data_IF_876103675060
#
_entry.id   IF_876103675060
#
_cell.length_a   1.000
_cell.length_b   1.000
_cell.length_c   1.000
_cell.angle_alpha   90.00
_cell.angle_beta   90.00
_cell.angle_gamma   90.00
#
_symmetry.space_group_name_H-M   'P 1'
#
loop_
_entity.id
_entity.type
_entity.pdbx_description
1 polymer ?
#
# COMPACT_ATOMS: atom_id res chain seq x y z
N UNK A 1 17.96 2.66 2.69
CA UNK A 1 19.30 2.90 2.16
C UNK A 1 19.52 4.73 2.73
N UNK A 2 18.33 5.82 2.26
CA UNK A 2 18.13 7.27 2.85
C UNK A 2 18.74 7.25 4.40
N UNK A 3 18.35 6.48 5.39
CA UNK A 3 18.72 6.61 6.85
C UNK A 3 20.17 6.51 6.99
N UNK A 4 21.09 5.54 6.52
CA UNK A 4 22.69 6.09 6.49
C UNK A 4 23.61 6.54 5.60
N UNK A 5 22.94 7.15 4.33
CA UNK A 5 23.68 7.62 3.23
C UNK A 5 22.54 7.83 2.18
N UNK A 6 22.93 8.98 1.32
CA UNK A 6 22.19 9.11 0.30
C UNK A 6 21.49 8.10 -0.80
N UNK A 7 20.51 7.94 -0.77
CA UNK A 7 19.95 6.57 -1.32
C UNK A 7 21.21 6.51 -3.13
N UNK A 8 21.58 5.08 -3.06
CA UNK A 8 21.92 5.36 -4.26
C UNK A 8 21.31 5.15 -5.65
N UNK A 9 20.21 5.12 -6.12
CA UNK A 9 19.71 4.79 -7.03
C UNK A 9 18.57 5.95 -7.36
N UNK A 10 18.07 6.78 -6.73
CA UNK A 10 17.49 8.09 -6.06
C UNK A 10 18.15 9.40 -5.92
N UNK A 11 17.12 10.34 -6.18
CA UNK A 11 17.39 11.65 -5.57
C UNK A 11 17.34 12.02 -4.69
N UNK A 12 17.17 11.02 -3.35
CA UNK A 12 16.81 11.19 -1.88
C UNK A 12 18.05 11.07 -1.30
N UNK A 13 18.53 12.60 -0.16
CA UNK A 13 19.52 12.03 0.49
C UNK A 13 18.94 11.57 2.18
N UNK A 14 19.90 12.23 2.80
CA UNK A 14 19.73 11.54 3.90
C UNK A 14 18.45 12.50 4.82
N UNK A 15 19.09 13.29 4.79
CA UNK A 15 18.07 14.74 5.06
C UNK A 15 16.73 14.48 4.72
N UNK A 16 16.36 14.36 3.37
CA UNK A 16 15.05 14.09 3.17
C UNK A 16 14.43 12.69 4.47
N UNK A 17 15.13 11.60 4.09
CA UNK A 17 14.64 10.91 5.74
C UNK A 17 14.37 11.06 6.68
N UNK A 18 15.17 11.95 6.76
CA UNK A 18 15.25 12.31 8.52
C UNK A 18 13.90 13.66 8.60
N UNK A 19 13.85 14.71 7.35
CA UNK A 19 12.62 15.18 6.76
C UNK A 19 11.35 14.45 7.57
N UNK A 20 11.20 13.67 6.83
CA UNK A 20 10.09 12.39 6.26
C UNK A 20 9.80 11.84 7.70
N UNK A 21 10.88 11.11 8.39
CA UNK A 21 10.82 10.48 9.56
C UNK A 21 10.31 11.55 10.70
N UNK A 22 10.50 12.82 10.70
CA UNK A 22 10.16 13.93 11.73
C UNK A 22 9.07 14.24 11.84
N UNK A 23 7.72 13.89 10.83
CA UNK A 23 6.07 13.95 11.42
C UNK A 23 5.56 13.06 12.39
N UNK A 24 6.68 11.86 12.17
CA UNK A 24 5.90 10.74 13.34
C UNK A 24 7.27 10.89 14.82
N UNK A 25 7.93 12.36 15.12
CA UNK A 25 9.13 12.09 16.22
C UNK A 25 7.70 12.92 17.30
N UNK A 26 6.42 12.99 16.99
CA UNK A 26 5.38 13.01 18.12
C UNK A 26 4.59 12.11 18.55
N UNK A 27 5.06 10.62 18.01
CA UNK A 27 3.98 9.52 18.17
C UNK A 27 4.57 8.69 19.89
N UNK A 28 3.68 8.94 20.53
CA UNK A 28 3.91 7.94 21.77
C UNK A 28 3.55 7.15 21.47
N UNK A 29 3.96 5.92 22.66
CA UNK A 29 3.40 4.49 22.59
C UNK A 29 3.84 4.20 24.25
N UNK A 30 2.39 3.48 24.46
CA UNK A 30 2.54 3.55 25.97
C UNK A 30 1.44 1.74 26.00
N UNK A 31 1.42 1.04 27.54
CA UNK A 31 0.86 -0.06 27.33
C UNK A 31 -0.32 0.54 27.92
N UNK A 32 -1.34 -0.32 26.92
CA UNK A 32 -2.68 -0.46 27.40
C UNK A 32 -3.29 -1.57 28.65
N UNK A 33 -4.75 -1.47 28.67
CA UNK A 33 -4.96 -2.18 30.08
C UNK A 33 -5.04 -3.45 29.58
N UNK A 34 -5.27 -4.48 28.42
CA UNK A 34 -5.18 -5.88 28.34
C UNK A 34 -3.46 -6.11 27.73
N UNK A 35 -2.92 -7.64 28.13
CA UNK A 35 -2.25 -8.01 27.14
C UNK A 35 -1.63 -7.58 26.25
N UNK A 36 -0.54 -7.61 25.45
CA UNK A 36 -0.30 -6.94 24.22
C UNK A 36 -0.66 -5.98 23.59
N UNK A 37 -1.57 -4.99 24.43
CA UNK A 37 -2.19 -4.02 23.89
C UNK A 37 -1.24 -2.57 23.82
N UNK A 38 -1.73 -2.07 22.91
CA UNK A 38 -0.55 -0.81 23.05
C UNK A 38 -1.27 0.46 22.49
N UNK A 39 -1.38 1.43 23.54
CA UNK A 39 -1.84 3.05 23.09
C UNK A 39 -1.41 3.90 22.07
N UNK A 40 -1.40 4.15 21.19
CA UNK A 40 -0.86 5.06 20.39
C UNK A 40 -1.14 6.28 20.34
N UNK A 41 -0.45 7.57 20.70
CA UNK A 41 -1.20 8.74 21.07
C UNK A 41 -0.14 9.93 20.71
N UNK A 42 -0.46 11.01 20.63
CA UNK A 42 0.42 12.32 19.70
C UNK A 42 0.49 12.67 21.12
N UNK A 43 2.07 13.38 21.32
CA UNK A 43 2.88 13.94 22.21
C UNK A 43 3.05 15.45 21.70
N UNK A 44 2.30 16.29 22.41
CA UNK A 44 2.83 17.76 22.17
C UNK A 44 4.15 17.99 22.24
N UNK A 45 4.28 19.10 21.10
CA UNK A 45 5.87 19.36 21.44
C UNK A 45 5.80 19.58 19.92
N UNK A 46 7.43 20.71 19.65
CA UNK A 46 7.83 20.84 18.54
C UNK A 46 8.45 19.59 17.39
N UNK A 47 8.02 19.07 16.46
CA UNK A 47 8.10 17.97 16.02
C UNK A 47 9.62 18.13 15.28
N UNK A 48 10.62 17.88 15.27
CA UNK A 48 11.62 17.33 14.82
C UNK A 48 12.45 15.68 14.90
N UNK A 49 13.33 15.84 13.56
CA UNK A 49 14.09 15.13 13.95
C UNK A 49 15.82 15.36 13.67
N UNK A 50 16.68 14.67 14.28
CA UNK A 50 17.92 15.18 13.85
C UNK A 50 18.76 13.81 13.21
N UNK A 51 19.51 14.54 11.99
CA UNK A 51 20.24 13.86 10.87
C UNK A 51 21.05 13.32 12.02
N UNK A 52 21.75 12.21 11.71
CA UNK A 52 22.37 11.71 12.19
C UNK A 52 24.01 11.74 11.47
N UNK A 53 24.25 11.64 10.05
CA UNK A 53 25.69 12.18 9.73
C UNK A 53 26.32 13.58 10.69
N UNK A 54 25.24 14.33 10.88
CA UNK A 54 25.92 16.07 10.73
C UNK A 54 25.17 16.41 12.38
N UNK A 55 24.55 15.59 12.86
CA UNK A 55 24.03 15.88 14.23
C UNK A 55 23.00 17.31 14.06
N UNK A 56 22.09 17.46 12.70
CA UNK A 56 21.54 18.48 12.58
C UNK A 56 20.11 18.46 12.89
N UNK A 57 19.63 19.58 13.43
CA UNK A 57 18.09 19.18 13.75
C UNK A 57 16.90 19.40 12.16
N UNK A 58 16.20 18.88 11.93
CA UNK A 58 15.86 19.29 11.01
C UNK A 58 13.96 18.95 11.07
N UNK A 59 13.27 19.82 10.33
CA UNK A 59 12.01 20.03 10.78
C UNK A 59 11.03 18.85 9.58
N UNK A 60 9.85 18.50 9.65
CA UNK A 60 8.92 17.95 8.68
C UNK A 60 9.00 18.40 7.66
N UNK A 61 9.30 17.64 6.78
CA UNK A 61 8.52 17.74 5.30
C UNK A 61 8.88 16.55 4.06
N UNK A 62 7.81 16.71 3.67
CA UNK A 62 7.60 15.67 2.27
C UNK A 62 8.61 15.76 1.30
N UNK A 63 8.82 14.52 1.02
CA UNK A 63 9.88 14.64 -0.05
C UNK A 63 9.45 15.44 -1.78
N UNK A 64 10.48 15.98 -1.48
CA UNK A 64 10.76 17.66 -2.44
C UNK A 64 10.15 18.61 -2.14
N UNK A 65 9.54 18.65 -1.27
CA UNK A 65 8.63 19.85 -0.33
C UNK A 65 8.99 20.49 0.71
N UNK A 66 8.67 21.69 0.46
CA UNK A 66 8.89 22.65 1.76
C UNK A 66 8.50 22.30 3.22
N UNK A 67 8.94 22.73 3.88
CA UNK A 67 8.75 21.86 6.05
C UNK A 67 7.21 22.89 6.07
N UNK A 68 6.08 22.25 6.18
CA UNK A 68 4.95 22.91 6.61
C UNK A 68 5.67 24.04 7.77
N UNK A 69 4.59 25.05 7.66
CA UNK A 69 4.52 25.52 9.43
C UNK A 69 3.55 24.09 10.32
N UNK A 70 4.13 23.95 11.63
CA UNK A 70 3.30 23.12 12.13
C UNK A 70 3.38 23.54 13.57
N UNK A 71 2.27 23.88 14.53
CA UNK A 71 2.32 24.42 15.92
C UNK A 71 2.59 23.01 16.80
N UNK A 72 3.14 23.59 18.05
CA UNK A 72 3.63 22.68 18.73
C UNK A 72 2.17 22.08 19.25
N UNK A 73 0.98 21.75 19.26
CA UNK A 73 -0.41 21.15 19.70
C UNK A 73 -0.84 20.49 18.60
N UNK A 74 0.05 20.90 17.45
CA UNK A 74 -1.29 20.12 15.99
C UNK A 74 0.00 18.58 16.00
N UNK A 75 -0.81 18.04 15.71
CA UNK A 75 -0.17 16.43 15.30
C UNK A 75 0.27 16.47 13.69
N UNK A 76 2.02 16.54 14.02
CA UNK A 76 2.53 16.81 12.42
C UNK A 76 1.92 15.72 11.31
N UNK A 77 1.45 14.21 11.57
CA UNK A 77 1.02 13.36 10.51
C UNK A 77 0.06 14.02 9.99
N UNK A 78 -1.13 14.86 10.44
CA UNK A 78 -1.70 15.69 9.91
C UNK A 78 -1.79 16.44 8.66
N UNK A 79 -0.12 17.39 8.94
CA UNK A 79 0.35 17.94 7.45
C UNK A 79 0.95 17.11 6.71
N UNK A 80 1.49 15.73 7.56
CA UNK A 80 1.73 14.81 6.37
C UNK A 80 0.89 13.88 5.40
N UNK A 81 -0.61 13.77 5.91
CA UNK A 81 -1.67 13.48 4.90
C UNK A 81 -2.28 15.05 4.14
N UNK A 82 -2.17 15.99 4.38
CA UNK A 82 -2.11 16.83 3.36
C UNK A 82 -1.25 17.49 2.27
N UNK A 83 -0.23 16.96 2.28
CA UNK A 83 0.97 17.17 1.42
C UNK A 83 0.88 15.45 0.82
N UNK A 84 0.11 14.73 1.31
CA UNK A 84 -0.23 13.14 0.47
C UNK A 84 -1.37 13.89 -0.41
N UNK A 85 -2.17 14.07 0.33
CA UNK A 85 -3.36 14.45 -0.85
C UNK A 85 -3.46 15.66 -1.23
N UNK A 86 -2.42 16.47 -1.46
CA UNK A 86 -2.66 17.90 -2.45
C UNK A 86 -2.03 17.04 -3.87
N UNK A 87 -3.03 17.76 -4.06
CA UNK A 87 -3.11 17.58 -6.11
C UNK A 87 -2.28 17.68 -7.13
N UNK A 88 -1.15 18.11 -6.57
CA UNK A 88 0.02 17.88 -7.05
C UNK A 88 1.41 17.02 -6.31
N UNK A 89 0.77 16.36 -5.65
CA UNK A 89 1.69 15.27 -4.91
C UNK A 89 1.74 14.47 -6.15
N UNK A 90 3.15 13.57 -6.35
CA UNK A 90 3.39 12.92 -7.45
C UNK A 90 3.63 11.41 -7.32
N UNK A 91 3.27 11.33 -5.89
CA UNK A 91 3.73 9.66 -5.46
C UNK A 91 2.31 9.59 -5.42
N UNK A 92 1.55 9.61 -4.32
CA UNK A 92 0.45 9.38 -3.47
C UNK A 92 -0.54 8.71 -4.82
N UNK A 93 -1.05 9.34 -5.05
CA UNK A 93 -2.77 8.83 -6.55
C UNK A 93 -1.87 7.83 -7.24
N UNK A 94 -0.37 8.45 -7.88
CA UNK A 94 0.07 6.71 -8.49
C UNK A 94 0.47 5.65 -7.99
N UNK A 95 0.82 5.99 -7.07
CA UNK A 95 0.96 4.32 -6.50
C UNK A 95 0.37 3.78 -5.76
N UNK A 96 -1.37 4.50 -5.27
CA UNK A 96 -2.59 3.67 -5.04
C UNK A 96 -3.29 3.04 -6.06
N UNK A 97 -3.38 3.92 -7.62
CA UNK A 97 -3.75 3.27 -8.49
C UNK A 97 -3.21 2.22 -8.97
N UNK A 98 -1.53 2.45 -9.43
CA UNK A 98 -0.50 1.50 -9.91
C UNK A 98 -0.83 0.07 -8.83
N UNK A 99 -1.31 0.16 -7.52
CA UNK A 99 -1.24 -1.12 -6.40
C UNK A 99 -2.64 -1.87 -7.19
N UNK A 100 -3.96 -0.83 -7.18
CA UNK A 100 -4.99 -1.56 -7.50
C UNK A 100 -5.14 -1.94 -8.60
N UNK A 101 -4.27 -1.49 -10.03
CA UNK A 101 -4.00 -1.76 -11.22
C UNK A 101 -3.25 -3.34 -11.16
N UNK A 102 -2.49 -3.39 -10.43
CA UNK A 102 -1.74 -4.94 -10.23
C UNK A 102 -2.64 -5.66 -9.82
N UNK A 103 -3.30 -5.47 -8.67
CA UNK A 103 -4.81 -6.42 -8.02
C UNK A 103 -5.49 -7.22 -9.10
N UNK A 104 -6.11 -6.21 -9.80
CA UNK A 104 -6.86 -6.90 -10.88
C UNK A 104 -6.40 -7.35 -11.96
N UNK A 105 -4.95 -6.93 -12.48
CA UNK A 105 -4.59 -6.92 -13.46
C UNK A 105 -3.30 -7.84 -13.57
N UNK A 106 -2.71 -8.04 -12.54
CA UNK A 106 -1.82 -8.90 -12.23
C UNK A 106 -0.27 -8.70 -12.42
N UNK A 107 -0.32 -7.39 -13.09
CA UNK A 107 1.14 -6.38 -12.72
C UNK A 107 0.16 -5.34 -12.78
N UNK A 108 1.44 -4.23 -12.28
CA UNK A 108 1.44 -3.04 -12.31
C UNK A 108 1.85 -2.06 -13.57
N UNK A 109 1.00 -1.23 -13.96
CA UNK A 109 1.45 -0.14 -14.62
C UNK A 109 2.91 0.47 -14.42
N UNK A 110 3.17 0.40 -13.19
CA UNK A 110 4.66 0.47 -13.17
C UNK A 110 4.94 -1.28 -12.06
N UNK A 111 6.03 -1.76 -12.50
CA UNK A 111 6.16 -3.42 -11.45
C UNK A 111 7.99 -3.60 -11.76
N UNK A 112 7.94 -3.57 -10.29
CA UNK A 112 7.14 -4.32 -8.97
C UNK A 112 6.34 -2.81 -9.00
N UNK A 113 5.57 -2.84 -8.08
CA UNK A 113 4.41 -1.95 -8.39
C UNK A 113 5.01 -0.91 -6.97
N UNK A 114 5.64 -0.65 -6.51
CA UNK A 114 6.24 0.65 -5.16
C UNK A 114 7.12 0.93 -6.06
N UNK A 115 8.22 0.00 -6.88
CA UNK A 115 9.29 0.66 -7.46
C UNK A 115 8.86 2.06 -8.52
N UNK A 116 8.12 3.11 -7.94
CA UNK A 116 8.33 4.65 -8.58
C UNK A 116 9.19 5.11 -9.08
N UNK A 117 10.64 4.56 -9.10
CA UNK A 117 11.44 5.05 -9.46
C UNK A 117 11.88 5.95 -10.83
N UNK A 118 12.50 6.75 -11.08
CA UNK A 118 12.26 7.42 -12.81
C UNK A 118 13.06 6.09 -13.17
N UNK A 119 14.27 5.46 -12.59
CA UNK A 119 15.02 5.16 -14.09
C UNK A 119 13.44 3.27 -14.08
N UNK A 120 12.47 3.28 -13.94
CA UNK A 120 11.40 2.00 -13.69
C UNK A 120 9.90 2.82 -14.45
N UNK A 121 10.21 3.56 -15.62
CA UNK A 121 9.16 4.24 -16.16
C UNK A 121 7.64 3.10 -16.02
N UNK A 122 6.56 4.01 -16.21
CA UNK A 122 4.76 3.04 -16.23
C UNK A 122 5.45 2.44 -17.93
N UNK A 123 4.74 1.03 -18.44
CA UNK A 123 4.27 0.67 -19.61
C UNK A 123 3.51 1.54 -20.53
N UNK A 124 2.65 2.56 -19.55
CA UNK A 124 1.65 3.17 -19.82
C UNK A 124 1.22 4.37 -19.29
N UNK A 125 2.23 5.74 -19.11
CA UNK A 125 2.26 6.64 -17.87
C UNK A 125 1.71 7.53 -18.27
N UNK A 126 0.40 7.79 -19.51
CA UNK A 126 -0.65 8.50 -19.72
C UNK A 126 -1.93 7.82 -19.03
N UNK A 127 -1.99 6.49 -18.96
CA UNK A 127 -2.92 5.75 -18.53
C UNK A 127 -2.85 5.51 -16.99
N UNK A 128 -1.19 6.04 -16.59
CA UNK A 128 -1.45 5.79 -15.03
C UNK A 128 -1.81 7.17 -14.71
N UNK A 129 -0.91 8.16 -15.38
CA UNK A 129 -1.80 9.63 -14.67
C UNK A 129 -3.25 10.00 -15.15
N UNK A 130 -3.78 9.37 -16.21
CA UNK A 130 -5.25 9.83 -16.22
C UNK A 130 -6.32 9.00 -15.31
N UNK A 131 -5.79 7.79 -14.38
CA UNK A 131 -6.21 6.89 -13.38
C UNK A 131 -5.80 8.07 -12.17
N UNK A 132 -4.55 8.46 -12.12
CA UNK A 132 -4.10 9.36 -10.80
C UNK A 132 -4.89 10.74 -10.89
N UNK A 133 -5.08 11.40 -11.79
CA UNK A 133 -5.86 12.57 -12.11
C UNK A 133 -6.99 12.12 -11.49
N UNK A 134 -8.10 11.27 -12.12
CA UNK A 134 -9.35 10.90 -11.94
C UNK A 134 -9.86 10.18 -10.44
N UNK A 135 -8.41 9.75 -9.87
CA UNK A 135 -9.10 9.37 -8.30
C UNK A 135 -9.08 10.99 -7.45
N UNK A 136 -7.62 11.76 -7.88
CA UNK A 136 -7.95 12.95 -6.89
C UNK A 136 -8.84 13.82 -7.15
N UNK A 137 -9.44 13.78 -8.68
CA UNK A 137 -10.56 14.70 -8.71
C UNK A 137 -11.72 14.21 -7.90
N UNK A 138 -12.42 12.95 -7.87
CA UNK A 138 -12.90 12.02 -7.25
C UNK A 138 -13.27 12.51 -5.53
N UNK A 139 -12.18 12.78 -5.26
CA UNK A 139 -11.90 13.31 -3.59
C UNK A 139 -11.19 11.35 -2.96
N UNK A 140 -10.65 11.32 -4.21
CA UNK A 140 -10.13 10.10 -3.31
C UNK A 140 -10.84 8.83 -3.38
N UNK A 141 -11.65 8.66 -4.01
CA UNK A 141 -12.77 7.49 -3.79
C UNK A 141 -12.19 6.14 -4.40
N UNK A 142 -11.89 5.85 -3.59
CA UNK A 142 -11.31 3.87 -3.66
C UNK A 142 -12.38 3.15 -4.39
N UNK A 143 -13.69 3.06 -4.13
CA UNK A 143 -14.36 2.26 -4.54
C UNK A 143 -14.92 2.53 -6.15
N UNK A 144 -14.85 3.65 -6.33
CA UNK A 144 -14.49 4.43 -7.64
C UNK A 144 -13.88 4.19 -8.69
N UNK A 145 -12.70 4.09 -8.12
CA UNK A 145 -11.46 3.84 -9.02
C UNK A 145 -11.66 2.08 -9.50
N UNK A 146 -12.17 1.48 -8.43
CA UNK A 146 -12.21 -0.42 -8.54
C UNK A 146 -13.40 -0.46 -9.34
N UNK A 147 -14.47 0.83 -9.45
CA UNK A 147 -15.77 0.57 -10.23
C UNK A 147 -15.11 0.43 -11.84
N UNK A 148 -13.91 1.55 -11.97
CA UNK A 148 -14.31 1.84 -13.50
C UNK A 148 -12.88 0.87 -13.98
N UNK A 149 -11.93 0.17 -13.05
CA UNK A 149 -10.84 -0.24 -13.23
C UNK A 149 -11.87 -2.06 -13.75
N UNK A 150 -13.07 -2.27 -12.66
CA UNK A 150 -13.59 -3.72 -13.29
C UNK A 150 -14.60 -3.51 -14.51
N UNK A 151 -14.86 -2.36 -14.54
CA UNK A 151 -15.74 -2.01 -16.03
C UNK A 151 -15.10 -2.19 -17.11
N UNK A 152 -13.63 -1.51 -17.28
CA UNK A 152 -12.93 -1.35 -18.50
C UNK A 152 -12.79 -2.67 -19.31
N UNK A 153 -12.58 -1.99 -20.29
CA UNK A 153 -13.10 -3.27 -21.52
C UNK A 153 -11.41 -4.45 -21.42
N UNK A 154 -10.07 -3.90 -20.79
CA UNK A 154 -8.90 -4.68 -20.59
C UNK A 154 -9.44 -5.64 -19.51
N UNK A 155 -10.28 -5.22 -18.34
CA UNK A 155 -10.55 -6.23 -17.53
C UNK A 155 -11.14 -7.04 -18.23
N UNK A 156 -12.53 -6.97 -18.56
CA UNK A 156 -13.15 -7.67 -19.45
C UNK A 156 -12.87 -8.45 -20.80
N UNK A 157 -11.47 -8.62 -21.06
CA UNK A 157 -10.91 -9.23 -22.12
C UNK A 157 -10.91 -10.71 -22.14
N UNK A 158 -10.97 -11.68 -22.91
CA UNK A 158 -10.77 -13.11 -22.48
C UNK A 158 -9.71 -13.50 -22.19
N UNK A 159 -9.13 -14.50 -21.97
CA UNK A 159 -7.63 -15.13 -20.97
C UNK A 159 -7.85 -16.06 -21.83
N UNK A 160 -8.32 -16.57 -23.16
CA UNK A 160 -7.65 -17.09 -24.40
C UNK A 160 -6.97 -16.38 -25.08
N UNK A 161 -5.26 -16.85 -25.44
CA UNK A 161 -4.83 -16.13 -26.17
C UNK A 161 -5.05 -16.29 -27.62
N UNK A 162 -4.70 -15.35 -28.97
CA UNK A 162 -4.32 -15.76 -29.68
C UNK A 162 -2.99 -15.55 -30.40
N UNK A 163 -3.29 -15.28 -32.12
CA UNK A 163 -1.21 -15.18 -32.67
C UNK A 163 -0.51 -14.43 -32.28
N UNK A 164 -1.38 -13.01 -31.78
CA UNK A 164 -1.20 -11.39 -31.61
C UNK A 164 -0.99 -11.53 -30.01
N UNK A 165 -1.37 -12.34 -29.42
CA UNK A 165 -1.23 -11.85 -27.90
C UNK A 165 -0.76 -13.06 -26.90
N UNK A 166 -0.40 -13.92 -27.57
CA UNK A 166 -0.29 -15.31 -26.65
C UNK A 166 1.61 -14.95 -26.14
N UNK A 167 2.23 -14.10 -26.30
CA UNK A 167 3.75 -13.75 -26.11
C UNK A 167 3.71 -12.20 -25.07
N UNK A 168 2.49 -11.95 -25.07
CA UNK A 168 2.01 -10.33 -24.57
C UNK A 168 2.01 -10.74 -23.06
N UNK A 169 3.35 -10.27 -22.32
CA UNK A 169 2.99 -10.12 -20.96
C UNK A 169 3.22 -8.34 -20.39
N UNK A 170 3.03 -7.54 -21.06
CA UNK A 170 3.31 -6.34 -20.58
C UNK A 170 2.23 -5.50 -21.41
N UNK A 171 1.42 -5.38 -22.08
CA UNK A 171 0.27 -4.56 -22.71
C UNK A 171 -1.03 -4.98 -22.06
N UNK A 172 -1.05 -5.75 -21.40
CA UNK A 172 -2.88 -6.25 -21.05
C UNK A 172 -3.57 -6.37 -21.96
N UNK A 173 -2.89 -6.96 -23.46
CA UNK A 173 -3.75 -7.26 -24.58
C UNK A 173 -4.71 -8.50 -24.21
N UNK A 174 -4.63 -9.34 -23.41
CA UNK A 174 -6.14 -9.76 -22.87
C UNK A 174 -5.83 -10.24 -21.47
N UNK A 175 -7.04 -10.73 -21.07
CA UNK A 175 -7.02 -11.16 -19.35
C UNK A 175 -5.69 -11.86 -19.02
N UNK A 176 -5.05 -11.96 -17.68
CA UNK A 176 -4.20 -12.77 -16.92
C UNK A 176 -4.86 -13.80 -16.34
N UNK A 177 -5.26 -14.74 -15.97
CA UNK A 177 -5.71 -15.34 -14.95
C UNK A 177 -4.85 -15.79 -13.93
N UNK A 178 -5.29 -15.33 -12.82
CA UNK A 178 -4.52 -14.97 -11.13
C UNK A 178 -5.58 -15.99 -10.60
N UNK A 179 -4.61 -16.60 -9.70
CA UNK A 179 -4.69 -17.60 -8.69
C UNK A 179 -5.22 -16.79 -7.49
N UNK A 180 -6.87 -17.51 -6.87
CA UNK A 180 -7.14 -16.44 -5.67
C UNK A 180 -6.57 -16.38 -4.83
N UNK A 181 -6.69 -15.65 -3.75
CA UNK A 181 -6.09 -15.28 -2.42
C UNK A 181 -6.89 -16.59 -1.89
N UNK A 182 -5.99 -17.09 -0.96
CA UNK A 182 -5.96 -18.13 0.08
C UNK A 182 -7.49 -18.61 0.79
N UNK A 183 -7.88 -16.92 1.42
CA UNK A 183 -8.69 -16.57 1.99
C UNK A 183 -9.68 -16.34 1.58
N UNK A 184 -9.73 -16.03 0.18
CA UNK A 184 -11.10 -15.79 -0.71
C UNK A 184 -11.44 -17.09 -1.23
N UNK A 185 -10.24 -18.11 -1.76
CA UNK A 185 -10.82 -19.09 -1.80
C UNK A 185 -11.23 -20.18 -0.98
N UNK A 186 -11.00 -20.27 0.09
CA UNK A 186 -11.46 -20.98 1.41
C UNK A 186 -12.87 -20.77 1.75
N UNK A 187 -13.34 -19.17 1.92
CA UNK A 187 -14.44 -18.46 1.88
C UNK A 187 -15.19 -19.05 0.79
N UNK A 188 -14.96 -19.32 -0.26
CA UNK A 188 -15.70 -19.63 -1.50
C UNK A 188 -15.93 -21.20 -1.55
N UNK A 189 -15.18 -21.52 -1.20
CA UNK A 189 -14.74 -22.83 -0.97
C UNK A 189 -16.09 -23.14 0.37
N UNK A 190 -16.03 -22.48 1.27
CA UNK A 190 -17.43 -22.87 2.71
C UNK A 190 -18.62 -22.15 1.92
N UNK A 191 -18.50 -21.73 1.22
CA UNK A 191 -19.85 -20.70 1.15
C UNK A 191 -20.75 -22.09 -0.14
N UNK A 192 -19.92 -22.39 -0.72
CA UNK A 192 -20.16 -23.89 -2.02
C UNK A 192 -20.39 -25.32 -1.31
N UNK A 193 -19.95 -25.25 0.24
CA UNK A 193 -20.13 -26.60 0.41
C UNK A 193 -20.90 -26.76 1.89
N UNK A 194 -21.69 -25.12 2.20
CA UNK A 194 -22.59 -24.90 3.26
C UNK A 194 -21.41 -25.45 4.81
N UNK A 195 -20.60 -25.31 4.20
CA UNK A 195 -19.50 -26.49 5.62
C UNK A 195 -18.77 -24.87 6.11
N UNK A 196 -18.98 -24.26 7.14
CA UNK A 196 -17.78 -23.53 7.83
C UNK A 196 -16.60 -23.80 7.92
N UNK A 197 -15.08 -23.48 7.84
CA UNK A 197 -13.94 -23.86 8.58
C UNK A 197 -14.14 -22.94 9.95
N UNK A 198 -13.71 -23.50 11.27
CA UNK A 198 -13.38 -22.92 12.22
C UNK A 198 -11.89 -22.65 12.55
N UNK A 199 -11.86 -21.35 13.05
CA UNK A 199 -10.70 -20.97 13.92
C UNK A 199 -10.89 -20.60 15.53
N UNK A 200 -9.53 -21.24 15.78
CA UNK A 200 -9.80 -20.89 17.21
C UNK A 200 -9.87 -19.90 17.88
N UNK A 201 -10.15 -19.79 18.91
CA UNK A 201 -9.82 -18.26 19.45
C UNK A 201 -10.92 -17.45 18.61
N UNK A 202 -11.31 -17.76 17.52
CA UNK A 202 -12.49 -16.54 16.70
C UNK A 202 -14.01 -16.87 17.38
N UNK A 203 -15.10 -16.38 17.13
CA UNK A 203 -16.44 -16.60 16.71
C UNK A 203 -16.75 -17.46 15.62
N UNK A 204 -17.37 -18.22 15.85
CA UNK A 204 -18.06 -19.58 15.13
C UNK A 204 -18.63 -18.64 13.69
N UNK A 205 -18.23 -19.21 12.60
CA UNK A 205 -18.31 -18.50 11.43
C UNK A 205 -17.85 -17.45 10.94
N UNK A 206 -16.90 -17.21 11.75
CA UNK A 206 -15.57 -16.48 11.08
C UNK A 206 -14.80 -16.58 9.54
N UNK A 207 -15.56 -15.65 8.91
CA UNK A 207 -14.73 -16.02 7.50
C UNK A 207 -13.09 -15.86 7.66
N UNK A 208 -12.33 -16.20 6.71
CA UNK A 208 -11.21 -16.46 6.53
C UNK A 208 -10.60 -15.28 5.83
N UNK A 209 -11.59 -14.29 5.21
CA UNK A 209 -11.04 -12.87 4.78
C UNK A 209 -10.65 -12.00 5.89
N UNK A 210 -11.64 -12.73 7.33
CA UNK A 210 -11.87 -11.44 8.36
C UNK A 210 -10.92 -12.11 9.58
N UNK A 211 -9.73 -12.52 9.36
CA UNK A 211 -8.42 -12.95 10.42
C UNK A 211 -7.99 -11.98 10.51
N UNK A 212 -7.58 -11.78 11.94
CA UNK A 212 -6.92 -10.44 12.35
C UNK A 212 -5.30 -10.31 11.94
N UNK A 213 -5.22 -11.89 11.44
CA UNK A 213 -3.21 -11.69 11.37
C UNK A 213 -3.25 -13.27 10.90
N UNK A 214 -1.91 -12.68 10.85
CA UNK A 214 -1.00 -14.38 10.18
C UNK A 214 -0.27 -15.07 11.32
N UNK A 215 -1.20 -15.14 12.54
CA UNK A 215 -0.82 -15.60 13.76
C UNK A 215 -2.05 -17.53 13.56
N UNK A 216 -2.46 -16.96 12.71
CA UNK A 216 -4.27 -18.19 12.16
C UNK A 216 -3.16 -18.91 11.48
N UNK A 217 -2.60 -18.83 10.45
CA UNK A 217 -2.13 -19.91 9.49
C UNK A 217 -1.49 -21.19 10.39
N UNK A 218 -0.76 -20.45 11.04
CA UNK A 218 -0.01 -22.13 11.75
C UNK A 218 -1.77 -23.34 12.23
N UNK A 219 -2.32 -22.60 12.37
CA UNK A 219 -3.71 -23.40 12.82
C UNK A 219 -4.56 -23.78 11.58
N UNK A 220 -4.20 -23.25 10.32
CA UNK A 220 -4.72 -23.79 8.96
C UNK A 220 -4.18 -24.12 8.04
N UNK A 221 -3.69 -25.43 7.61
CA UNK A 221 -3.09 -26.10 6.45
C UNK A 221 -2.96 -25.46 5.30
N UNK A 222 -4.56 -25.18 5.02
CA UNK A 222 -5.63 -24.83 3.75
C UNK A 222 -4.67 -23.27 3.53
N UNK A 223 -4.68 -22.38 4.48
CA UNK A 223 -4.31 -21.35 3.99
C UNK A 223 -2.41 -21.19 4.08
N UNK A 224 -2.34 -22.23 4.80
CA UNK A 224 -0.51 -21.67 4.44
C UNK A 224 -0.17 -22.47 3.02
N UNK A 225 -0.79 -23.55 2.48
CA UNK A 225 -0.60 -24.51 1.51
C UNK A 225 -1.02 -23.57 0.52
N UNK A 226 -2.20 -22.81 0.56
CA UNK A 226 -2.48 -22.05 -0.79
C UNK A 226 -2.12 -20.76 -0.89
N UNK A 227 -0.74 -20.23 0.21
CA UNK A 227 -0.05 -19.27 -0.01
C UNK A 227 -0.36 -18.00 0.92
N UNK A 228 -0.80 -17.89 2.42
CA UNK A 228 -0.78 -16.95 2.70
C UNK A 228 -0.15 -16.74 3.46
N UNK A 229 0.38 -15.49 3.48
CA UNK A 229 2.09 -14.98 4.50
C UNK A 229 2.08 -15.24 5.41
N UNK A 230 3.06 -16.43 6.56
CA UNK A 230 3.37 -16.23 7.22
C UNK A 230 3.67 -15.40 8.33
N UNK A 231 4.17 -14.52 7.56
CA UNK A 231 4.40 -13.11 7.86
C UNK A 231 3.82 -11.62 7.51
N UNK A 232 3.60 -10.78 8.14
CA UNK A 232 2.72 -9.67 8.12
C UNK A 232 3.72 -8.41 6.96
N UNK A 233 5.10 -9.11 6.98
CA UNK A 233 5.74 -7.96 5.69
C UNK A 233 5.65 -9.05 4.98
N UNK A 234 4.81 -8.43 3.53
CA UNK A 234 6.07 -9.06 2.22
C UNK A 234 6.71 -7.43 1.86
N UNK A 235 8.07 -7.92 2.56
CA UNK A 235 8.96 -7.42 1.33
C UNK A 235 8.74 -7.84 0.09
#
# INVERSE_FOLDING_TARGET
CAQCHHHPFEKWSQKDYYQLSAFFSQVGRAKGRLPDEDIIYHKRGVAKATNKKDNTPVQPAGLGAESPVIASDDDPRQALVDWMSAKDNPFFAHTFVNRYWKHFFGRGLVDPEDDMRETNPAVNPELLQALAEKFIESGFDMKGIVRDLCRSKTYQFSSIPNRYNAKDKHNFSRHYPQRLQAEVLLDSIDDLTEVRTGFSGLPAGTRATMLPDNSFNQKSYFLSVFGRPDNASAC
#
